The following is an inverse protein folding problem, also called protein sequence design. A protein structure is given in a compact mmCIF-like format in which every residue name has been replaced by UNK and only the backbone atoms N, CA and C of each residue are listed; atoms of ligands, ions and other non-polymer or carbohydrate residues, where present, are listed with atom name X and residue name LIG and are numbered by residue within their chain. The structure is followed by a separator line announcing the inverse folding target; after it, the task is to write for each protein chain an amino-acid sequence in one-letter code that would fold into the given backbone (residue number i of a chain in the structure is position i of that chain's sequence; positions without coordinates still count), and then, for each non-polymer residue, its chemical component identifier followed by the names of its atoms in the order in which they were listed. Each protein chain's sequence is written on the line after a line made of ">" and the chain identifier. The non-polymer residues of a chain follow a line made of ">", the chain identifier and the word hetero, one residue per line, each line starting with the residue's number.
data_IF_749715738120
#
_entry.id   IF_749715738120
#
_cell.length_a   1.000
_cell.length_b   1.000
_cell.length_c   1.000
_cell.angle_alpha   90.00
_cell.angle_beta   90.00
_cell.angle_gamma   90.00
#
_symmetry.space_group_name_H-M   'P 1'
#
loop_
_entity.id
_entity.type
_entity.pdbx_description
1 polymer ?
#
# COMPACT_ATOMS: atom_id res chain seq x y z
N UNK A 1 -5.45 15.09 9.28
CA UNK A 1 -5.26 13.49 8.99
C UNK A 1 -4.15 13.38 8.02
N UNK A 2 -3.95 12.13 7.43
CA UNK A 2 -2.69 12.33 6.57
C UNK A 2 -3.05 10.06 6.16
N UNK A 3 -2.34 9.63 5.12
CA UNK A 3 -2.49 8.62 4.53
C UNK A 3 -1.81 7.28 5.43
N UNK A 4 -2.06 6.38 6.09
CA UNK A 4 -1.42 5.53 7.08
C UNK A 4 -0.22 5.01 6.69
N UNK A 5 0.85 5.15 6.95
CA UNK A 5 2.09 4.95 7.07
C UNK A 5 2.52 3.40 8.49
N UNK A 6 2.79 3.04 7.92
CA UNK A 6 3.51 1.43 8.91
C UNK A 6 4.66 1.46 9.11
N UNK A 7 5.06 1.92 10.11
CA UNK A 7 6.33 1.92 10.44
C UNK A 7 6.72 0.88 11.83
N UNK A 8 6.25 0.16 12.51
CA UNK A 8 6.34 -1.19 13.31
C UNK A 8 5.15 -2.22 12.73
N UNK A 9 6.03 -3.49 13.29
CA UNK A 9 4.96 -4.39 13.87
C UNK A 9 3.70 -4.25 14.18
N UNK A 10 3.73 -3.76 15.45
CA UNK A 10 2.42 -3.45 16.09
C UNK A 10 1.70 -2.38 15.25
N UNK A 11 1.82 -1.57 14.73
CA UNK A 11 0.99 -0.89 14.22
C UNK A 11 0.30 -1.43 12.67
N UNK A 12 1.31 -2.33 12.08
CA UNK A 12 0.60 -2.80 11.11
C UNK A 12 -0.37 -3.96 11.86
N UNK A 13 0.02 -5.23 12.47
CA UNK A 13 -1.12 -5.51 13.67
C UNK A 13 -2.00 -5.08 14.06
N UNK A 14 -2.02 -3.76 14.57
CA UNK A 14 -3.17 -3.12 14.73
C UNK A 14 -4.34 -2.65 13.33
N UNK A 15 -3.17 -2.29 12.00
CA UNK A 15 -4.39 -2.27 11.10
C UNK A 15 -4.95 -3.14 10.54
N UNK A 16 -4.47 -4.66 10.71
CA UNK A 16 -5.00 -5.74 10.00
C UNK A 16 -6.30 -6.04 11.37
N UNK A 17 -6.17 -6.00 12.21
CA UNK A 17 -7.26 -6.21 13.18
C UNK A 17 -8.45 -5.04 13.23
N UNK A 18 -8.58 -3.91 12.72
CA UNK A 18 -9.07 -2.55 12.23
C UNK A 18 -9.97 -3.51 11.03
N UNK A 19 -9.26 -4.35 9.86
CA UNK A 19 -9.23 -4.21 8.72
C UNK A 19 -10.22 -5.81 8.41
N UNK A 20 -9.95 -6.73 9.98
CA UNK A 20 -10.16 -8.11 9.94
C UNK A 20 -11.89 -7.99 11.22
N UNK A 21 -12.18 -6.96 11.48
CA UNK A 21 -13.29 -6.58 12.16
C UNK A 21 -14.97 -6.71 11.43
N UNK A 22 -14.43 -6.42 10.28
CA UNK A 22 -15.27 -6.15 9.22
C UNK A 22 -15.23 -6.99 7.75
N UNK A 23 -15.78 -7.84 7.64
CA UNK A 23 -15.53 -9.07 6.60
C UNK A 23 -16.14 -8.33 5.22
N UNK A 24 -16.71 -7.42 5.35
CA UNK A 24 -16.81 -6.72 3.92
C UNK A 24 -15.57 -5.71 3.42
N UNK A 25 -14.59 -5.46 4.29
CA UNK A 25 -13.65 -5.15 4.30
C UNK A 25 -12.55 -6.02 3.04
N UNK A 26 -12.31 -7.01 3.53
CA UNK A 26 -11.76 -8.39 2.59
C UNK A 26 -12.51 -7.77 0.64
N UNK A 27 -13.14 -7.41 0.87
CA UNK A 27 -13.77 -6.92 -0.55
C UNK A 27 -13.12 -5.77 -1.10
N UNK A 28 -12.43 -4.93 -1.36
CA UNK A 28 -11.58 -3.65 -0.95
C UNK A 28 -10.47 -3.95 -0.64
N UNK A 29 -9.60 -2.73 -1.45
CA UNK A 29 -8.48 -2.43 -1.30
C UNK A 29 -8.39 -1.21 -1.19
N UNK A 30 -7.06 -0.99 -0.34
CA UNK A 30 -6.76 0.46 0.85
C UNK A 30 -5.82 0.95 0.69
N UNK A 31 -5.76 2.43 -0.38
CA UNK A 31 -4.71 2.93 -0.25
C UNK A 31 -3.74 3.68 0.75
N UNK A 32 -2.67 3.80 1.17
CA UNK A 32 -1.80 3.95 2.20
C UNK A 32 -0.94 4.87 1.73
N UNK A 33 0.40 5.79 2.53
CA UNK A 33 0.88 6.52 2.27
C UNK A 33 1.76 6.63 1.30
N UNK A 34 2.64 4.98 0.61
CA UNK A 34 3.98 4.59 0.34
C UNK A 34 3.69 5.44 -1.08
N UNK A 35 4.65 5.38 -1.73
CA UNK A 35 4.70 6.22 -2.91
C UNK A 35 6.43 6.33 -3.47
N UNK A 36 6.46 6.01 -5.21
CA UNK A 36 8.03 6.22 -5.81
C UNK A 36 7.72 7.52 -6.63
N UNK A 37 8.92 7.42 -6.90
CA UNK A 37 9.07 8.47 -7.97
C UNK A 37 9.18 7.77 -9.21
N UNK A 38 8.78 8.25 -10.50
CA UNK A 38 8.21 7.85 -11.58
C UNK A 38 9.64 6.80 -12.38
N UNK A 39 10.90 7.38 -12.06
CA UNK A 39 12.05 6.71 -12.53
C UNK A 39 13.04 6.35 -12.01
N UNK A 40 12.20 6.14 -10.28
CA UNK A 40 13.37 5.20 -9.48
C UNK A 40 12.36 3.99 -9.00
N UNK A 41 12.70 3.14 -8.35
CA UNK A 41 12.69 1.60 -7.80
C UNK A 41 12.37 1.42 -6.60
N UNK A 42 12.41 2.63 -5.79
CA UNK A 42 12.21 2.30 -4.13
C UNK A 42 10.70 3.30 -3.45
N UNK A 43 9.74 2.66 -2.93
CA UNK A 43 8.98 3.28 -2.41
C UNK A 43 9.57 3.88 -0.81
N UNK A 44 9.25 5.05 -0.50
CA UNK A 44 9.38 5.66 1.10
C UNK A 44 7.75 5.93 1.10
N UNK A 45 7.38 6.51 2.18
CA UNK A 45 6.46 7.22 2.66
C UNK A 45 6.47 8.45 2.30
N UNK A 46 4.91 9.03 2.29
CA UNK A 46 5.58 10.32 2.05
C UNK A 46 4.24 11.36 3.05
N UNK A 47 4.60 12.24 2.70
CA UNK A 47 3.57 13.32 3.45
C UNK A 47 2.37 13.90 2.46
N UNK A 48 1.64 14.80 3.30
CA UNK A 48 0.55 15.40 2.43
C UNK A 48 0.62 16.35 1.32
N UNK A 49 1.87 16.60 1.03
CA UNK A 49 2.31 16.97 -0.19
C UNK A 49 3.13 16.32 -1.36
N UNK A 50 3.06 14.87 -0.55
CA UNK A 50 3.54 13.85 -2.00
C UNK A 50 5.31 14.01 -2.06
N UNK A 51 5.72 14.57 -0.93
CA UNK A 51 7.12 14.56 -0.44
C UNK A 51 7.26 12.85 0.31
N UNK A 52 8.11 12.23 -0.23
CA UNK A 52 9.15 11.29 0.03
C UNK A 52 9.86 11.45 1.38
N UNK A 53 9.97 10.55 2.33
CA UNK A 53 11.06 10.83 3.19
C UNK A 53 11.49 9.63 4.19
N UNK A 54 12.15 9.36 5.29
CA UNK A 54 12.80 8.40 5.54
C UNK A 54 13.32 7.16 4.92
N UNK A 55 13.51 6.08 5.27
CA UNK A 55 14.08 4.65 4.86
C UNK A 55 12.94 4.14 3.43
N UNK A 56 14.08 3.78 2.54
CA UNK A 56 13.43 2.93 1.38
C UNK A 56 12.07 1.53 1.92
N UNK A 57 11.37 1.57 1.88
CA UNK A 57 10.48 0.08 1.91
C UNK A 57 10.94 -0.90 1.33
N UNK A 58 11.62 -0.84 0.86
CA UNK A 58 12.15 -2.20 -0.56
C UNK A 58 13.62 -1.66 -1.03
N UNK A 59 14.63 -2.29 -1.90
CA UNK A 59 15.60 -2.28 -2.41
C UNK A 59 15.46 -3.28 -3.63
N UNK A 60 14.76 -2.62 -4.81
CA UNK A 60 14.55 -2.96 -5.95
C UNK A 60 13.03 -3.74 -5.98
N UNK A 61 12.98 -5.30 -6.28
CA UNK A 61 12.02 -6.09 -5.85
C UNK A 61 12.62 -7.00 -4.72
N UNK A 62 13.50 -6.61 -3.43
CA UNK A 62 14.04 -6.65 -2.71
C UNK A 62 13.02 -6.31 -0.96
N UNK A 63 12.70 -6.83 0.22
CA UNK A 63 11.91 -5.74 1.02
C UNK A 63 12.92 -5.75 1.89
N UNK A 64 12.69 -4.52 2.77
CA UNK A 64 13.84 -3.76 3.87
C UNK A 64 12.95 -4.52 5.06
N UNK A 65 14.19 -4.35 6.38
CA UNK A 65 13.58 -5.26 7.43
C UNK A 65 12.69 -5.32 7.91
N UNK A 66 11.84 -3.64 8.43
CA UNK A 66 10.88 -3.24 9.14
C UNK A 66 9.36 -3.42 8.01
N UNK A 67 9.68 -4.09 6.86
CA UNK A 67 8.37 -3.96 5.99
C UNK A 67 8.74 -5.23 5.46
N UNK A 68 8.93 -6.66 5.87
CA UNK A 68 9.79 -7.68 5.40
C UNK A 68 8.10 -8.65 5.21
N UNK A 69 7.32 -8.35 6.04
CA UNK A 69 6.00 -9.39 6.59
C UNK A 69 4.94 -8.70 5.49
N UNK A 70 5.11 -7.40 5.54
CA UNK A 70 4.13 -6.93 5.24
C UNK A 70 3.24 -6.52 3.75
N UNK A 71 4.69 -6.91 2.44
CA UNK A 71 4.49 -6.80 1.65
C UNK A 71 3.93 -8.39 0.72
N UNK A 72 2.50 -8.29 -0.41
CA UNK A 72 2.09 -9.80 -0.96
C UNK A 72 3.61 -9.94 -1.79
N UNK A 73 3.34 -11.21 -1.75
CA UNK A 73 4.49 -12.49 -2.54
C UNK A 73 4.42 -11.81 -3.76
N UNK A 74 5.81 -11.84 -4.59
CA UNK A 74 6.21 -10.90 -5.51
C UNK A 74 5.80 -9.30 -5.82
N UNK A 75 5.80 -8.65 -4.57
CA UNK A 75 5.43 -7.24 -5.07
C UNK A 75 6.46 -6.61 -4.14
N UNK A 76 7.15 -5.07 -4.40
CA UNK A 76 6.40 -4.39 -5.61
C UNK A 76 6.67 -4.90 -7.00
N UNK A 77 5.65 -4.47 -7.58
CA UNK A 77 6.21 -5.54 -9.26
C UNK A 77 6.34 -3.91 -9.70
N UNK A 78 6.19 -2.83 -9.90
CA UNK A 78 6.32 -1.49 -10.55
C UNK A 78 5.46 -1.34 -11.66
N UNK A 79 4.74 -2.20 -12.24
CA UNK A 79 4.54 -2.13 -13.41
C UNK A 79 3.12 -3.47 -13.63
N UNK A 80 1.98 -3.01 -13.80
CA UNK A 80 0.60 -3.68 -13.52
C UNK A 80 -0.05 -3.41 -15.11
N UNK A 81 -0.90 -4.06 -15.72
CA UNK A 81 -1.85 -4.15 -16.77
C UNK A 81 -1.70 -3.07 -17.38
N UNK A 82 -0.67 -2.61 -17.83
CA UNK A 82 -0.07 -1.96 -19.14
C UNK A 82 0.47 -0.75 -18.64
N UNK A 83 0.43 -0.42 -17.25
CA UNK A 83 0.27 1.05 -16.27
C UNK A 83 1.85 0.77 -15.42
N UNK A 84 2.17 2.05 -14.90
CA UNK A 84 3.22 2.23 -14.08
C UNK A 84 2.72 2.09 -12.77
N UNK A 85 2.86 1.30 -11.63
CA UNK A 85 2.61 1.27 -10.28
C UNK A 85 3.49 1.96 -9.53
N UNK A 86 3.41 2.86 -8.50
CA UNK A 86 3.97 3.95 -8.22
C UNK A 86 3.65 4.46 -6.86
N UNK A 87 2.27 4.01 -6.38
CA UNK A 87 2.05 4.08 -4.79
C UNK A 87 1.37 2.34 -4.61
N UNK A 88 1.43 3.21 -3.18
CA UNK A 88 1.33 1.06 -2.27
C UNK A 88 -0.80 1.43 -1.87
N UNK A 89 -1.14 0.15 -1.60
CA UNK A 89 -2.62 0.16 -1.35
C UNK A 89 -2.24 -1.17 -0.30
N UNK A 90 -3.16 -1.29 0.79
CA UNK A 90 -3.32 -2.98 1.23
C UNK A 90 -4.40 -3.69 0.85
N UNK A 91 -3.96 -4.90 0.75
CA UNK A 91 -5.01 -6.03 -0.47
C UNK A 91 -4.79 -7.13 0.53
N UNK A 92 -6.38 -7.82 0.68
CA UNK A 92 -6.64 -8.65 1.35
C UNK A 92 -6.07 -10.21 0.53
N UNK A 93 -5.40 -11.41 1.41
CA UNK A 93 -5.49 -12.53 0.38
C UNK A 93 -5.31 -13.58 1.38
N UNK A 94 -6.54 -14.81 1.31
CA UNK A 94 -6.37 -15.76 2.06
C UNK A 94 -6.34 -14.97 3.51
N UNK A 95 -7.15 -14.56 3.90
CA UNK A 95 -7.45 -13.67 5.89
C UNK A 95 -6.37 -12.93 6.05
N UNK A 96 -5.21 -12.39 4.92
CA UNK A 96 -4.45 -11.83 5.46
C UNK A 96 -4.68 -10.13 4.46
N UNK A 97 -3.40 -9.46 5.14
CA UNK A 97 -3.58 -7.72 4.65
C UNK A 97 -2.13 -7.73 4.56
N UNK A 98 -1.73 -7.43 2.76
CA UNK A 98 -0.41 -7.06 2.65
C UNK A 98 -0.35 -5.91 1.61
N UNK A 99 1.05 -5.38 1.64
CA UNK A 99 1.09 -4.13 1.00
C UNK A 99 1.21 -4.66 -0.39
N UNK A 100 0.89 -3.88 -1.57
CA UNK A 100 0.72 -4.29 -3.26
C UNK A 100 0.78 -2.50 -3.67
N UNK A 101 1.99 -2.60 -4.90
CA UNK A 101 1.90 -1.38 -5.65
C UNK A 101 0.61 -1.77 -6.73
N UNK A 102 0.48 -0.18 -6.97
CA UNK A 102 -0.72 -0.05 -7.88
C UNK A 102 -0.78 1.18 -8.77
N UNK A 103 -1.46 1.27 -9.63
CA UNK A 103 -1.27 2.91 -10.22
C UNK A 103 -1.89 3.73 -9.73
N UNK A 104 -1.57 5.41 -9.47
CA UNK A 104 -2.24 6.43 -9.11
C UNK A 104 -3.94 6.86 -8.59
N UNK A 105 -4.45 6.06 -9.96
CA UNK A 105 -5.76 6.30 -10.43
C UNK A 105 -5.64 4.57 -11.24
N UNK A 106 -6.60 3.75 -10.11
CA UNK A 106 -6.30 2.30 -9.87
C UNK A 106 -8.36 2.21 -10.73
N UNK A 107 -8.93 2.84 -10.34
CA UNK A 107 -10.27 3.21 -11.36
C UNK A 107 -10.13 3.33 -12.82
N UNK A 108 -9.37 4.10 -13.33
CA UNK A 108 -9.18 4.09 -14.68
C UNK A 108 -8.28 3.30 -15.45
N UNK A 109 -7.92 2.25 -15.29
CA UNK A 109 -7.18 0.87 -15.22
C UNK A 109 -8.15 -0.22 -14.89
N UNK A 110 -8.74 -0.03 -13.77
CA UNK A 110 -9.28 -1.62 -13.80
C UNK A 110 -10.78 -0.86 -13.38
N UNK A 111 -11.67 -0.71 -13.99
CA UNK A 111 -12.96 0.35 -13.70
C UNK A 111 -14.01 -0.61 -12.87
N UNK A 112 -13.35 -1.79 -12.78
CA UNK A 112 -14.67 -3.12 -11.97
C UNK A 112 -14.20 -2.86 -10.75
N UNK A 113 -13.28 -2.08 -10.47
CA UNK A 113 -12.95 -2.16 -8.99
C UNK A 113 -13.84 -0.59 -8.14
N UNK A 114 -14.79 -0.31 -9.02
CA UNK A 114 -15.86 0.75 -8.21
C UNK A 114 -15.86 0.57 -7.10
N UNK A 115 -16.44 1.45 -6.44
CA UNK A 115 -17.11 0.93 -4.86
C UNK A 115 -16.08 -0.07 -4.23
N UNK A 116 -14.85 -0.90 -4.74
CA UNK A 116 -14.09 -1.33 -3.52
C UNK A 116 -12.71 -0.84 -3.36
N UNK A 117 -12.41 0.85 -3.16
CA UNK A 117 -11.53 0.79 -3.10
C UNK A 117 -11.69 1.98 -1.41
N UNK A 118 -11.05 2.00 -0.81
CA UNK A 118 -11.51 2.88 0.17
C UNK A 118 -9.66 3.61 0.55
N UNK A 119 -9.94 4.39 1.56
CA UNK A 119 -8.39 5.02 2.24
C UNK A 119 -7.96 4.34 3.65
N UNK A 120 -7.05 4.16 4.36
CA UNK A 120 -7.06 4.43 5.54
C UNK A 120 -6.38 5.47 6.03
N UNK A 121 -6.91 6.41 6.96
CA UNK A 121 -5.92 7.59 7.30
C UNK A 121 -5.59 7.35 9.07
N UNK A 122 -4.51 8.09 9.03
CA UNK A 122 -4.25 8.55 10.33
C UNK A 122 -4.61 9.68 11.20
N UNK A 123 -4.90 9.88 12.34
CA UNK A 123 -4.93 11.56 12.95
C UNK A 123 -3.89 11.22 14.16
N UNK A 124 -3.69 12.39 14.62
CA UNK A 124 -2.67 12.99 15.15
C UNK A 124 -3.35 13.48 16.57
#
# INVERSE_FOLDING_TARGET
>A
GYLVRINTQEEYAAIINLLQSNTNYAKKQFYISGRREMDQYEYYWADNDNKLFGEALNSGASWTAHTTSCWFAGEPSFYGDGVEEHVLDLLSNDGGWYMNDVPDDILSVVPSFSGKIGYICEYE
#
